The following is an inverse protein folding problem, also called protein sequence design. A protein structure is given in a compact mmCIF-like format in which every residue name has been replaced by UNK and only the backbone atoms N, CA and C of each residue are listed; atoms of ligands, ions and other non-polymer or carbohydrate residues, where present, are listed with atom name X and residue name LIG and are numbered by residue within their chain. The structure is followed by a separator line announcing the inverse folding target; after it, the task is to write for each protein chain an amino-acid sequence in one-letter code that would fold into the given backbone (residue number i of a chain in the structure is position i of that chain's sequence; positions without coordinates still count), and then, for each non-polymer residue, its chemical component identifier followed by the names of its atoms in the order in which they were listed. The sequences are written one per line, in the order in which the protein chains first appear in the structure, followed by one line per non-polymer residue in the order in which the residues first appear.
data_IF_709365827056
#
_entry.id   IF_709365827056
#
_cell.length_a   1.000
_cell.length_b   1.000
_cell.length_c   1.000
_cell.angle_alpha   90.00
_cell.angle_beta   90.00
_cell.angle_gamma   90.00
#
_symmetry.space_group_name_H-M   'P 1'
#
loop_
_entity.id
_entity.type
_entity.pdbx_description
1 polymer ?
#
# COMPACT_ATOMS: atom_id res chain seq x y z
N UNK A 1 -20.65 65.04 -2.03
CA UNK A 1 -19.63 65.15 -3.10
C UNK A 1 -20.05 64.52 -3.80
N UNK A 2 -19.98 64.79 -4.75
CA UNK A 2 -21.04 65.07 -6.67
C UNK A 2 -20.16 64.02 -7.21
N UNK A 3 -20.64 63.95 -8.29
CA UNK A 3 -20.56 63.06 -9.47
C UNK A 3 -20.70 61.50 -9.78
N UNK A 4 -21.43 60.88 -10.45
CA UNK A 4 -22.04 60.81 -12.38
C UNK A 4 -20.84 60.09 -12.75
N UNK A 5 -20.79 59.08 -13.25
CA UNK A 5 -22.51 58.35 -14.39
C UNK A 5 -21.56 57.12 -15.34
N UNK A 6 -22.25 56.03 -15.28
CA UNK A 6 -22.40 55.52 -16.92
C UNK A 6 -20.88 55.05 -17.68
N UNK A 7 -21.28 53.06 -17.75
CA UNK A 7 -21.83 53.13 -18.63
C UNK A 7 -22.14 51.26 -18.65
N UNK A 8 -23.37 50.70 -19.54
CA UNK A 8 -23.75 49.61 -19.58
C UNK A 8 -23.09 48.69 -20.82
N UNK A 9 -23.58 47.40 -20.58
CA UNK A 9 -23.46 46.34 -21.68
C UNK A 9 -21.99 45.93 -22.37
N UNK A 10 -22.07 44.15 -22.69
CA UNK A 10 -22.65 43.09 -22.61
C UNK A 10 -21.72 42.45 -23.49
N UNK A 11 -22.19 40.86 -23.35
CA UNK A 11 -21.43 39.53 -23.57
C UNK A 11 -20.97 40.27 -24.94
N UNK A 12 -19.82 39.05 -25.32
CA UNK A 12 -19.45 38.08 -26.41
C UNK A 12 -18.26 37.27 -26.06
N UNK A 13 -18.42 35.89 -26.53
CA UNK A 13 -17.75 34.51 -26.16
C UNK A 13 -16.37 34.33 -27.37
N UNK A 14 -15.29 33.64 -27.51
CA UNK A 14 -15.15 33.00 -28.30
C UNK A 14 -13.33 33.39 -29.04
N UNK A 15 -12.58 32.41 -28.62
CA UNK A 15 -11.54 31.37 -29.15
C UNK A 15 -10.03 31.79 -29.46
N UNK A 16 -9.11 31.16 -29.08
CA UNK A 16 -7.74 30.95 -30.10
C UNK A 16 -6.84 31.34 -30.26
N UNK A 17 -5.62 31.23 -29.81
CA UNK A 17 -4.53 30.73 -30.94
C UNK A 17 -3.13 30.92 -30.30
N UNK A 18 -2.03 30.01 -30.68
CA UNK A 18 -0.67 29.90 -31.26
C UNK A 18 0.28 30.39 -30.01
N UNK A 19 1.45 29.71 -30.04
CA UNK A 19 2.68 30.14 -30.57
C UNK A 19 3.96 28.84 -29.63
N UNK A 20 4.35 28.49 -30.61
CA UNK A 20 5.31 27.53 -30.34
C UNK A 20 6.72 27.63 -30.46
N UNK A 21 7.49 26.78 -29.29
CA UNK A 21 9.35 27.28 -29.00
C UNK A 21 9.67 25.82 -29.06
N UNK A 22 10.64 25.01 -29.53
CA UNK A 22 11.42 24.08 -29.55
C UNK A 22 12.48 24.01 -28.31
N UNK A 23 12.42 22.92 -27.64
CA UNK A 23 13.45 22.58 -27.23
C UNK A 23 13.80 20.94 -27.05
N UNK A 24 15.17 20.68 -27.50
CA UNK A 24 15.33 18.95 -27.89
C UNK A 24 15.27 17.86 -26.64
N UNK A 25 15.09 16.36 -26.38
CA UNK A 25 15.74 16.04 -25.69
C UNK A 25 16.44 14.49 -26.03
N UNK A 26 17.43 13.88 -25.59
CA UNK A 26 18.31 12.65 -25.82
C UNK A 26 17.80 11.76 -25.18
N UNK A 27 17.76 10.84 -25.40
CA UNK A 27 17.08 9.32 -25.20
C UNK A 27 18.38 8.33 -24.86
N UNK A 28 17.91 7.55 -23.94
CA UNK A 28 18.57 5.91 -23.78
C UNK A 28 17.82 5.07 -23.66
N UNK A 29 17.96 4.11 -24.24
CA UNK A 29 16.84 2.80 -24.04
C UNK A 29 17.29 1.59 -23.05
N UNK A 30 16.56 1.49 -22.55
CA UNK A 30 16.85 0.25 -21.43
C UNK A 30 15.94 -1.16 -21.94
N UNK A 31 16.35 -2.60 -21.48
CA UNK A 31 15.89 -3.64 -22.39
C UNK A 31 14.62 -3.84 -21.22
N UNK A 32 13.86 -4.71 -21.65
CA UNK A 32 12.35 -4.78 -20.32
C UNK A 32 12.51 -6.55 -20.72
N UNK A 33 12.73 -7.07 -19.55
CA UNK A 33 12.72 -8.89 -19.41
C UNK A 33 11.56 -9.16 -18.93
N UNK A 34 10.63 -10.26 -18.99
CA UNK A 34 9.28 -10.30 -18.83
C UNK A 34 8.98 -10.46 -17.45
N UNK A 35 7.65 -10.23 -17.06
CA UNK A 35 7.30 -10.98 -15.29
C UNK A 35 6.94 -11.93 -15.47
N UNK A 36 7.05 -12.73 -14.31
CA UNK A 36 6.38 -14.43 -14.34
C UNK A 36 4.66 -13.95 -14.10
N UNK A 37 4.02 -15.04 -14.98
CA UNK A 37 2.68 -14.69 -14.46
C UNK A 37 2.24 -15.76 -13.21
N UNK A 38 1.33 -15.46 -12.40
CA UNK A 38 0.95 -16.06 -11.37
C UNK A 38 -0.57 -16.95 -11.74
N UNK A 39 -0.09 -18.14 -11.11
CA UNK A 39 -1.80 -18.42 -11.55
C UNK A 39 -2.50 -18.87 -10.21
N UNK A 40 -3.91 -18.18 -10.36
CA UNK A 40 -4.90 -18.27 -9.52
C UNK A 40 -5.44 -19.44 -9.11
N UNK A 41 -5.53 -20.25 -7.83
CA UNK A 41 -5.62 -21.52 -7.52
C UNK A 41 -6.59 -20.83 -6.07
N UNK A 42 -7.99 -21.32 -6.62
CA UNK A 42 -9.49 -21.07 -5.51
C UNK A 42 -9.43 -21.64 -4.28
N UNK A 43 -9.47 -21.90 -3.29
CA UNK A 43 -9.33 -23.15 -2.23
C UNK A 43 -10.10 -22.06 -0.86
N UNK A 44 -11.45 -22.62 -0.98
CA UNK A 44 -12.37 -21.66 0.20
C UNK A 44 -12.10 -23.07 1.41
N UNK A 45 -11.85 -22.70 2.76
CA UNK A 45 -12.21 -23.08 4.02
C UNK A 45 -12.55 -22.62 5.17
N UNK A 46 -13.24 -22.98 5.94
CA UNK A 46 -14.26 -22.39 7.13
C UNK A 46 -13.26 -21.62 8.51
N UNK A 47 -14.13 -20.88 9.34
CA UNK A 47 -13.17 -20.47 10.34
C UNK A 47 -13.51 -21.33 11.28
N UNK A 48 -12.69 -21.13 12.51
CA UNK A 48 -12.62 -21.69 14.03
C UNK A 48 -12.16 -20.45 14.89
N UNK A 49 -12.54 -20.08 15.51
CA UNK A 49 -12.74 -19.30 16.84
C UNK A 49 -11.92 -19.22 17.59
N UNK A 50 -11.38 -18.70 18.78
CA UNK A 50 -11.74 -17.86 19.70
C UNK A 50 -10.35 -17.84 21.02
N UNK A 51 -10.13 -16.38 21.02
CA UNK A 51 -9.69 -16.35 22.61
C UNK A 51 -8.62 -15.92 23.07
N UNK A 52 -8.28 -14.70 23.59
CA UNK A 52 -7.48 -13.77 23.95
C UNK A 52 -7.33 -14.07 25.79
N UNK A 53 -6.29 -13.42 26.71
CA UNK A 53 -6.52 -12.24 26.94
C UNK A 53 -5.17 -11.84 27.21
N UNK A 54 -4.93 -10.88 27.21
CA UNK A 54 -4.26 -9.03 27.92
C UNK A 54 -2.96 -9.03 28.82
N UNK A 55 -2.33 -8.47 28.72
CA UNK A 55 -1.52 -7.84 29.58
C UNK A 55 -0.53 -6.57 29.22
N UNK A 56 -1.09 -5.56 29.70
CA UNK A 56 -0.56 -3.81 29.66
C UNK A 56 0.71 -3.98 30.15
N UNK A 57 1.46 -3.16 29.17
CA UNK A 57 2.60 -2.09 29.52
C UNK A 57 3.06 -1.27 29.14
N UNK A 58 3.13 -0.10 29.63
CA UNK A 58 3.43 1.48 28.96
C UNK A 58 4.89 1.46 28.95
N UNK A 59 5.96 1.65 27.87
CA UNK A 59 6.98 2.13 27.50
C UNK A 59 6.98 3.39 26.21
N UNK A 60 6.57 4.72 26.65
CA UNK A 60 7.76 6.03 25.94
C UNK A 60 8.97 5.41 24.84
N UNK A 61 9.21 5.54 23.89
CA UNK A 61 10.44 5.89 23.19
C UNK A 61 10.27 6.25 21.56
N UNK A 62 10.68 7.18 21.92
CA UNK A 62 11.53 8.18 20.72
C UNK A 62 11.10 7.35 18.92
N UNK A 63 10.46 7.79 17.94
CA UNK A 63 10.48 6.90 16.53
C UNK A 63 12.06 7.94 15.96
N UNK A 64 12.93 7.48 15.53
CA UNK A 64 13.52 7.94 14.28
C UNK A 64 12.36 7.53 13.03
N UNK A 65 12.09 8.49 12.10
CA UNK A 65 10.95 8.60 10.97
C UNK A 65 12.26 7.79 9.86
N UNK A 66 11.96 6.73 9.55
CA UNK A 66 12.05 6.02 8.77
C UNK A 66 12.14 6.35 7.38
N UNK A 67 12.66 6.03 6.00
CA UNK A 67 12.74 6.91 4.47
C UNK A 67 11.14 6.43 3.88
N UNK A 68 10.51 8.09 3.98
CA UNK A 68 9.81 7.74 2.87
C UNK A 68 9.88 7.42 1.20
N UNK A 69 9.08 6.65 1.14
CA UNK A 69 9.20 6.13 -0.09
C UNK A 69 7.66 6.91 -1.38
N UNK A 70 7.62 7.81 -2.18
CA UNK A 70 6.55 8.17 -2.83
C UNK A 70 6.50 7.48 -4.24
N UNK A 71 5.56 7.00 -4.35
CA UNK A 71 5.05 6.64 -5.72
C UNK A 71 4.64 7.10 -6.62
N UNK A 72 5.34 7.45 -7.92
CA UNK A 72 4.37 8.49 -8.75
C UNK A 72 4.33 7.38 -10.34
N UNK A 73 2.93 7.48 -10.13
CA UNK A 73 2.12 6.79 -11.08
C UNK A 73 1.76 7.50 -12.16
N UNK A 74 2.17 7.90 -13.78
CA UNK A 74 2.08 8.69 -14.92
C UNK A 74 0.82 8.00 -15.92
N UNK A 75 0.18 8.73 -16.61
CA UNK A 75 -0.41 7.88 -17.79
C UNK A 75 0.42 8.00 -18.84
N UNK A 76 0.35 6.68 -19.10
CA UNK A 76 0.68 6.57 -20.85
C UNK A 76 0.14 7.32 -21.94
N UNK A 77 0.74 7.98 -23.29
CA UNK A 77 0.45 9.11 -23.87
C UNK A 77 0.43 8.00 -25.18
N UNK A 78 -0.90 7.91 -26.01
CA UNK A 78 -0.47 6.91 -27.47
C UNK A 78 0.48 7.58 -28.72
N UNK A 79 0.71 6.57 -29.37
CA UNK A 79 2.19 6.45 -30.05
C UNK A 79 1.75 7.18 -31.40
N UNK A 80 2.58 8.19 -32.65
CA UNK A 80 2.00 8.43 -33.49
C UNK A 80 2.98 7.54 -34.63
N UNK A 81 2.52 7.39 -36.20
CA UNK A 81 3.25 6.70 -36.61
C UNK A 81 4.52 6.56 -37.36
N UNK A 82 4.95 5.37 -37.75
CA UNK A 82 6.67 5.85 -38.24
C UNK A 82 6.96 6.62 -39.46
N UNK A 83 7.55 7.43 -39.55
CA UNK A 83 8.74 8.53 -40.73
C UNK A 83 9.96 8.22 -40.25
N UNK A 84 10.87 8.32 -41.29
CA UNK A 84 12.39 7.41 -41.92
C UNK A 84 13.26 8.58 -41.70
N UNK A 85 14.59 8.54 -40.81
CA UNK A 85 15.51 8.87 -41.19
C UNK A 85 16.32 10.43 -40.58
N UNK A 86 16.73 10.51 -39.95
CA UNK A 86 18.21 11.47 -39.86
C UNK A 86 18.80 11.24 -38.23
N UNK A 87 20.23 11.43 -38.81
CA UNK A 87 21.66 10.60 -37.74
C UNK A 87 21.18 11.74 -36.31
N UNK A 88 21.05 11.34 -35.18
CA UNK A 88 21.78 12.11 -34.24
C UNK A 88 23.27 11.91 -33.41
N UNK A 89 23.04 13.63 -33.49
CA UNK A 89 24.85 13.78 -32.56
C UNK A 89 24.62 13.49 -31.44
N UNK A 90 25.63 12.81 -30.82
CA UNK A 90 26.23 12.30 -29.42
C UNK A 90 26.71 13.56 -28.62
N UNK A 91 26.37 14.06 -27.90
CA UNK A 91 26.40 14.85 -26.94
C UNK A 91 27.57 13.95 -25.71
N UNK A 92 28.23 14.12 -25.73
CA UNK A 92 29.46 13.42 -24.41
C UNK A 92 29.12 14.40 -23.72
N UNK A 93 28.69 14.24 -22.21
CA UNK A 93 28.63 14.88 -21.23
C UNK A 93 29.79 14.32 -20.00
N UNK A 94 31.17 15.03 -19.97
CA UNK A 94 32.14 14.65 -19.53
C UNK A 94 31.97 14.28 -17.49
N UNK A 95 30.92 14.02 -17.52
CA UNK A 95 31.01 13.69 -15.85
C UNK A 95 29.84 12.54 -15.61
N UNK A 96 30.63 11.31 -15.22
CA UNK A 96 29.65 9.96 -15.31
C UNK A 96 28.81 10.19 -13.81
N UNK A 97 27.69 10.72 -13.74
CA UNK A 97 26.69 10.62 -12.72
C UNK A 97 26.83 8.78 -11.92
N UNK A 98 28.12 9.32 -11.02
CA UNK A 98 27.78 7.72 -10.52
C UNK A 98 26.62 8.11 -9.53
N UNK A 99 25.48 7.65 -10.11
CA UNK A 99 24.09 6.90 -9.02
C UNK A 99 24.85 6.04 -7.59
N UNK A 100 25.29 6.50 -7.04
CA UNK A 100 25.06 5.88 -5.47
C UNK A 100 23.60 5.65 -5.21
N UNK A 101 23.58 3.94 -5.82
CA UNK A 101 22.23 3.45 -5.44
C UNK A 101 22.52 3.34 -3.86
N UNK A 102 21.84 3.50 -2.82
CA UNK A 102 21.58 3.38 -1.27
C UNK A 102 21.54 2.08 -1.08
N UNK A 103 22.90 1.21 -0.98
CA UNK A 103 22.53 -0.35 -0.52
C UNK A 103 22.42 -0.77 0.39
N UNK A 104 21.32 -0.69 1.16
CA UNK A 104 20.52 -1.62 2.07
C UNK A 104 21.87 -1.88 2.82
N UNK A 105 21.86 -1.48 4.29
CA UNK A 105 23.18 -1.99 5.11
C UNK A 105 22.70 -3.34 5.38
N UNK A 106 23.93 -4.50 5.21
CA UNK A 106 24.03 -6.18 5.11
C UNK A 106 23.92 -6.42 6.75
N UNK A 107 22.70 -7.50 6.81
CA UNK A 107 22.01 -7.90 7.85
C UNK A 107 23.13 -8.91 8.51
N UNK A 108 23.22 -8.75 9.39
CA UNK A 108 24.36 -10.05 9.99
C UNK A 108 23.98 -11.50 9.67
N UNK A 109 23.00 -11.58 9.91
CA UNK A 109 21.98 -13.06 9.07
C UNK A 109 20.91 -12.70 8.31
N UNK A 110 20.95 -13.12 6.82
CA UNK A 110 20.07 -13.02 6.12
C UNK A 110 18.66 -13.89 6.28
N UNK A 111 18.09 -12.92 6.27
CA UNK A 111 16.74 -13.43 6.40
C UNK A 111 15.94 -13.49 4.87
N UNK A 112 15.45 -14.30 4.94
CA UNK A 112 14.40 -14.60 3.68
C UNK A 112 13.27 -13.90 3.51
N UNK A 113 12.39 -12.90 3.15
CA UNK A 113 11.17 -12.32 2.87
C UNK A 113 10.37 -12.54 1.92
N UNK A 114 9.27 -12.89 2.00
CA UNK A 114 7.99 -12.85 1.66
C UNK A 114 6.87 -12.40 1.58
N UNK A 115 6.25 -11.43 0.36
CA UNK A 115 4.87 -10.55 0.67
C UNK A 115 3.99 -10.83 0.28
N UNK A 116 3.20 -12.45 0.24
CA UNK A 116 2.49 -12.27 -0.86
C UNK A 116 1.11 -11.51 -0.57
N UNK A 117 0.63 -10.74 -1.63
CA UNK A 117 -0.32 -9.61 -1.83
C UNK A 117 -1.70 -10.30 -2.85
N UNK A 118 -2.87 -10.31 -2.65
CA UNK A 118 -3.73 -10.54 -2.97
C UNK A 118 -5.21 -9.89 -2.96
N UNK A 119 -5.50 -9.34 -3.90
CA UNK A 119 -6.82 -8.87 -3.83
C UNK A 119 -8.40 -9.61 -3.92
N UNK A 120 -9.18 -9.67 -3.14
CA UNK A 120 -10.65 -10.39 -3.37
C UNK A 120 -11.52 -9.51 -3.59
N UNK A 121 -12.73 -10.11 -3.93
CA UNK A 121 -13.76 -8.82 -4.32
C UNK A 121 -14.73 -9.40 -3.99
N UNK A 122 -15.81 -8.78 -3.84
CA UNK A 122 -17.47 -9.25 -3.22
C UNK A 122 -18.45 -8.51 -4.36
N UNK A 123 -19.30 -8.77 -4.89
CA UNK A 123 -20.52 -8.60 -6.18
C UNK A 123 -21.42 -7.03 -5.43
N UNK A 124 -21.14 -6.50 -6.10
CA UNK A 124 -21.96 -5.08 -5.43
C UNK A 124 -23.61 -4.85 -6.54
N UNK A 125 -24.64 -4.79 -6.00
CA UNK A 125 -26.02 -5.02 -7.75
C UNK A 125 -26.31 -3.33 -7.01
N UNK A 126 -27.52 -2.95 -8.25
CA UNK A 126 -27.74 -1.98 -7.65
C UNK A 126 -27.74 -0.88 -8.88
N UNK A 127 -28.46 0.10 -8.73
CA UNK A 127 -28.74 0.90 -10.44
C UNK A 127 -29.00 2.34 -9.23
N UNK A 128 -29.05 2.69 -8.17
CA UNK A 128 -29.32 3.82 -7.39
C UNK A 128 -28.23 3.73 -6.64
N UNK A 129 -28.21 4.95 -5.92
CA UNK A 129 -27.53 5.06 -4.43
C UNK A 129 -27.96 4.26 -3.31
N UNK A 130 -29.45 4.07 -3.06
CA UNK A 130 -30.17 3.33 -2.32
C UNK A 130 -29.81 1.98 -2.05
N UNK A 131 -29.64 1.66 -3.49
CA UNK A 131 -29.85 0.28 -3.78
C UNK A 131 -28.16 -0.34 -3.55
N UNK A 132 -27.14 0.20 -4.22
CA UNK A 132 -25.84 0.35 -3.91
C UNK A 132 -25.84 -0.10 -2.54
N UNK A 133 -26.01 1.01 -1.54
CA UNK A 133 -25.94 1.20 0.12
C UNK A 133 -26.39 0.03 0.75
N UNK A 134 -27.73 -0.61 0.42
CA UNK A 134 -28.54 -1.36 1.14
C UNK A 134 -27.54 -2.93 0.45
N UNK A 135 -26.57 -3.55 -0.90
CA UNK A 135 -26.04 -4.13 -0.95
C UNK A 135 -24.56 -3.99 -0.80
N UNK A 136 -23.63 -2.66 0.02
CA UNK A 136 -22.58 -2.88 0.65
C UNK A 136 -23.43 -3.05 1.99
N UNK A 137 -24.23 -2.82 2.77
CA UNK A 137 -24.73 -3.47 3.99
C UNK A 137 -25.15 -4.98 4.25
N UNK A 138 -25.27 -5.21 3.45
CA UNK A 138 -25.70 -6.75 3.29
C UNK A 138 -23.87 -7.13 2.99
N UNK A 139 -22.90 -6.96 2.64
CA UNK A 139 -22.01 -7.83 2.18
C UNK A 139 -20.81 -7.14 3.66
N UNK A 140 -21.40 -6.00 3.91
CA UNK A 140 -20.52 -5.47 5.44
C UNK A 140 -19.92 -6.68 6.23
N UNK A 141 -18.30 -6.53 6.52
CA UNK A 141 -17.90 -7.62 6.97
C UNK A 141 -17.11 -6.92 8.91
N UNK A 142 -17.01 -7.60 9.25
CA UNK A 142 -16.29 -7.78 10.40
C UNK A 142 -15.09 -7.68 10.83
N UNK A 143 -14.81 -6.09 11.52
CA UNK A 143 -13.45 -5.66 11.88
C UNK A 143 -13.21 -6.08 13.13
N UNK A 144 -11.87 -7.18 13.91
CA UNK A 144 -11.55 -7.55 14.93
C UNK A 144 -11.43 -6.15 16.02
N UNK A 145 -11.09 -4.94 15.58
CA UNK A 145 -10.94 -3.92 16.25
C UNK A 145 -11.82 -2.95 16.19
N UNK A 146 -12.81 -2.96 15.83
CA UNK A 146 -14.25 -2.77 15.41
C UNK A 146 -15.65 -3.18 15.35
N UNK A 147 -15.77 -4.34 15.95
CA UNK A 147 -16.42 -5.50 15.55
C UNK A 147 -18.10 -5.20 15.43
N UNK A 148 -18.73 -3.68 15.78
CA UNK A 148 -19.89 -3.52 15.36
C UNK A 148 -19.74 -2.27 13.86
N UNK A 149 -18.79 -1.80 13.66
CA UNK A 149 -18.61 -0.99 12.58
C UNK A 149 -18.98 -1.94 11.30
N UNK A 150 -19.57 -1.08 10.54
CA UNK A 150 -19.65 -1.42 8.89
C UNK A 150 -18.52 -1.34 8.20
N UNK A 151 -18.04 -2.23 7.63
CA UNK A 151 -16.44 -2.27 6.95
C UNK A 151 -16.88 -3.12 5.47
N UNK A 152 -17.05 -1.79 4.23
CA UNK A 152 -17.28 -2.26 3.03
C UNK A 152 -16.08 -2.87 2.52
N UNK A 153 -14.85 -2.40 2.79
CA UNK A 153 -13.41 -2.75 2.58
C UNK A 153 -13.12 -3.41 3.96
N UNK A 154 -12.33 -4.73 3.33
CA UNK A 154 -11.21 -4.86 4.67
C UNK A 154 -10.07 -5.29 4.30
N UNK A 155 -8.46 -5.01 4.69
CA UNK A 155 -7.31 -5.29 4.30
C UNK A 155 -6.88 -6.14 5.61
N UNK A 156 -6.63 -7.51 5.46
CA UNK A 156 -6.49 -8.96 6.47
C UNK A 156 -4.84 -9.14 6.34
N UNK A 157 -4.06 -8.79 7.15
CA UNK A 157 -2.97 -9.64 7.48
C UNK A 157 -2.55 -10.99 8.51
N UNK A 158 -1.44 -11.62 8.08
CA UNK A 158 -0.90 -12.40 8.74
C UNK A 158 0.64 -12.62 8.84
N UNK A 159 1.31 -12.44 9.90
CA UNK A 159 3.06 -12.22 9.64
C UNK A 159 3.38 -13.81 10.26
N UNK A 160 3.91 -14.55 9.88
CA UNK A 160 4.83 -15.95 10.33
C UNK A 160 6.40 -15.63 9.91
N UNK A 161 6.86 -16.45 11.08
CA UNK A 161 8.36 -16.16 10.95
C UNK A 161 8.80 -17.89 11.40
N UNK A 162 10.33 -18.39 11.00
CA UNK A 162 10.85 -19.35 11.31
C UNK A 162 12.17 -18.99 11.23
N UNK A 163 13.00 -19.50 12.29
CA UNK A 163 14.63 -19.58 12.04
C UNK A 163 14.88 -20.76 12.84
N UNK A 164 16.30 -20.84 12.20
CA UNK A 164 17.08 -21.83 12.97
C UNK A 164 18.23 -21.51 14.59
N UNK A 165 17.90 -22.10 15.77
CA UNK A 165 19.16 -21.87 16.37
C UNK A 165 20.24 -22.94 16.11
N UNK A 166 21.32 -22.11 15.97
CA UNK A 166 22.99 -22.45 15.72
C UNK A 166 23.74 -22.28 16.83
N UNK A 167 23.95 -23.07 17.59
CA UNK A 167 25.24 -23.62 18.32
C UNK A 167 26.69 -22.98 17.94
N UNK A 168 27.35 -21.80 18.55
CA UNK A 168 28.37 -21.56 18.31
C UNK A 168 29.47 -21.87 19.68
N UNK A 169 30.65 -21.57 19.16
CA UNK A 169 31.72 -21.18 21.08
C UNK A 169 31.38 -20.35 21.45
N UNK A 170 30.72 -19.38 21.00
CA UNK A 170 29.82 -17.99 21.96
C UNK A 170 29.16 -17.80 22.67
N UNK A 171 28.27 -18.77 22.28
CA UNK A 171 26.70 -19.16 22.57
C UNK A 171 26.02 -19.43 21.81
N UNK A 172 24.58 -19.06 21.04
CA UNK A 172 23.92 -19.50 20.26
C UNK A 172 23.35 -17.99 19.10
N UNK A 173 23.53 -18.39 17.75
CA UNK A 173 23.27 -17.32 16.91
C UNK A 173 22.08 -18.05 16.13
N UNK A 174 20.97 -16.57 15.47
CA UNK A 174 20.04 -17.26 14.33
C UNK A 174 20.64 -17.35 13.09
N UNK A 175 19.96 -18.72 12.84
CA UNK A 175 20.06 -19.17 11.39
C UNK A 175 18.75 -19.90 10.27
N UNK A 176 19.02 -19.69 9.27
CA UNK A 176 18.21 -19.67 8.46
C UNK A 176 16.61 -19.35 8.72
N UNK A 177 16.67 -17.57 8.99
CA UNK A 177 15.47 -16.79 9.22
C UNK A 177 14.47 -16.90 8.08
N UNK A 178 13.22 -16.67 8.42
CA UNK A 178 12.41 -16.50 6.88
C UNK A 178 11.13 -16.13 7.69
N UNK A 179 10.85 -14.81 6.65
CA UNK A 179 9.16 -14.16 7.32
C UNK A 179 8.37 -14.14 5.90
N UNK A 180 7.20 -14.30 6.27
CA UNK A 180 5.94 -13.96 4.98
C UNK A 180 5.39 -13.05 5.64
N UNK A 181 4.56 -12.53 5.17
CA UNK A 181 3.58 -11.23 5.60
C UNK A 181 2.57 -11.76 4.09
N UNK A 182 1.67 -12.27 4.70
CA UNK A 182 0.26 -12.74 3.53
C UNK A 182 -0.48 -11.81 4.09
N UNK A 183 -0.82 -10.84 3.09
CA UNK A 183 -1.84 -9.61 2.97
C UNK A 183 -3.08 -9.57 2.22
N UNK A 184 -4.42 -9.83 2.29
CA UNK A 184 -5.30 -10.00 1.47
C UNK A 184 -6.28 -9.12 1.81
N UNK A 185 -6.56 -8.02 0.49
CA UNK A 185 -7.32 -6.97 0.44
C UNK A 185 -8.50 -7.47 0.32
N UNK A 186 -10.01 -6.87 0.98
CA UNK A 186 -11.07 -7.44 0.39
C UNK A 186 -12.12 -6.13 0.11
N UNK A 187 -12.16 -5.97 -1.12
CA UNK A 187 -13.16 -4.64 -1.96
C UNK A 187 -14.59 -5.17 -2.33
N UNK A 188 -15.65 -3.63 -2.47
CA UNK A 188 -16.36 -4.41 -3.25
C UNK A 188 -16.60 -4.02 -4.80
N UNK A 189 -16.84 -4.68 -5.72
CA UNK A 189 -17.03 -4.91 -7.12
C UNK A 189 -18.64 -4.21 -7.63
N UNK A 190 -18.79 -3.51 -8.49
CA UNK A 190 -20.46 -3.09 -9.12
C UNK A 190 -20.16 -4.59 -10.40
N UNK A 191 -21.21 -5.35 -10.17
CA UNK A 191 -21.58 -6.29 -11.15
C UNK A 191 -22.04 -6.13 -12.38
N UNK A 192 -22.74 -4.65 -12.39
CA UNK A 192 -22.90 -4.36 -13.92
C UNK A 192 -23.12 -2.81 -14.22
N UNK A 193 -21.72 -2.25 -13.94
CA UNK A 193 -21.08 -0.80 -13.79
C UNK A 193 -22.02 0.35 -14.88
N UNK A 194 -22.24 -0.36 -16.15
CA UNK A 194 -23.13 -0.16 -17.30
C UNK A 194 -24.89 0.62 -16.72
N UNK A 195 -25.06 0.22 -16.03
CA UNK A 195 -26.65 0.00 -15.41
C UNK A 195 -26.71 1.28 -14.27
N UNK A 196 -25.71 2.10 -13.68
CA UNK A 196 -25.52 2.94 -12.70
C UNK A 196 -26.46 4.57 -13.20
N UNK A 197 -27.27 4.58 -12.37
CA UNK A 197 -27.70 6.49 -12.81
C UNK A 197 -26.74 6.96 -12.53
N UNK A 198 -26.41 8.61 -13.22
CA UNK A 198 -25.06 9.15 -13.25
C UNK A 198 -24.63 9.70 -12.10
N UNK A 199 -26.14 9.84 -10.73
CA UNK A 199 -25.86 10.08 -9.79
C UNK A 199 -24.75 9.10 -8.66
N UNK A 200 -25.32 7.54 -9.11
CA UNK A 200 -24.73 6.37 -8.13
C UNK A 200 -23.10 5.97 -8.69
N UNK A 201 -23.07 6.01 -10.03
CA UNK A 201 -21.76 6.64 -10.25
C UNK A 201 -21.22 7.41 -10.26
N UNK A 202 -21.20 8.29 -9.71
CA UNK A 202 -20.41 9.64 -9.42
C UNK A 202 -19.86 9.11 -7.62
N UNK A 203 -20.77 8.49 -7.12
CA UNK A 203 -20.79 8.68 -5.62
C UNK A 203 -20.19 7.42 -5.05
N UNK A 204 -20.11 6.43 -6.37
CA UNK A 204 -19.57 4.81 -6.29
C UNK A 204 -18.11 5.28 -6.85
N UNK A 205 -17.66 6.23 -7.93
CA UNK A 205 -15.80 6.08 -8.06
C UNK A 205 -15.38 7.11 -6.82
N UNK A 206 -16.03 8.33 -6.56
CA UNK A 206 -15.40 8.38 -5.33
C UNK A 206 -15.20 7.97 -3.85
N UNK A 207 -15.90 7.28 -4.08
CA UNK A 207 -16.14 5.85 -2.74
C UNK A 207 -14.81 4.24 -3.01
N UNK A 208 -15.06 4.41 -4.40
CA UNK A 208 -14.13 3.15 -4.31
C UNK A 208 -12.85 3.50 -4.83
N UNK A 209 -12.43 4.79 -5.07
CA UNK A 209 -11.39 4.95 -5.11
C UNK A 209 -10.37 5.46 -3.51
N UNK A 210 -10.98 5.95 -3.08
CA UNK A 210 -11.29 6.95 -1.89
C UNK A 210 -10.39 5.43 -0.47
N UNK A 211 -11.71 4.54 -0.77
CA UNK A 211 -11.44 2.96 -0.04
C UNK A 211 -10.34 2.34 -0.41
N UNK A 212 -9.64 2.32 -1.61
CA UNK A 212 -9.05 1.52 -1.98
C UNK A 212 -7.76 2.68 -1.47
N UNK A 213 -7.92 3.78 -1.63
CA UNK A 213 -6.43 4.63 -1.10
C UNK A 213 -6.72 4.16 0.29
N UNK A 214 -7.15 3.82 1.12
CA UNK A 214 -7.37 3.88 2.43
C UNK A 214 -6.97 2.17 2.89
N UNK A 215 -7.72 1.17 2.32
CA UNK A 215 -7.25 -0.27 2.20
C UNK A 215 -5.80 -0.65 1.69
N UNK A 216 -4.91 0.08 0.65
CA UNK A 216 -3.85 0.08 0.42
C UNK A 216 -2.76 0.82 1.45
N UNK A 217 -2.93 1.54 2.60
CA UNK A 217 -2.29 1.88 3.66
C UNK A 217 -1.48 1.37 4.60
N UNK A 218 -2.98 0.31 4.70
CA UNK A 218 -3.10 -0.62 5.42
C UNK A 218 -2.11 -2.06 4.87
N UNK A 219 -2.02 -2.15 3.63
CA UNK A 219 -1.22 -3.04 3.17
C UNK A 219 0.54 -2.59 3.28
N UNK A 220 0.48 -1.19 3.38
CA UNK A 220 1.92 -0.24 3.33
C UNK A 220 2.83 -0.56 4.77
N UNK A 221 1.88 -0.62 5.53
CA UNK A 221 1.98 -0.81 7.28
C UNK A 221 2.42 -2.12 7.58
N UNK A 222 1.45 -2.82 6.98
CA UNK A 222 1.89 -4.57 7.48
C UNK A 222 3.50 -4.59 6.66
N UNK A 223 3.87 -4.58 5.26
CA UNK A 223 4.73 -4.58 4.70
C UNK A 223 6.12 -3.74 5.18
N UNK A 224 5.98 -2.44 5.80
CA UNK A 224 6.93 -1.89 6.18
C UNK A 224 6.94 -2.46 8.04
N UNK A 225 6.24 -2.87 8.47
CA UNK A 225 6.77 -3.11 9.81
C UNK A 225 6.95 -5.21 9.88
N UNK A 226 6.88 -5.64 8.37
CA UNK A 226 7.56 -6.47 8.52
C UNK A 226 9.16 -6.54 8.12
N UNK A 227 8.97 -5.53 7.26
CA UNK A 227 10.50 -5.47 6.90
C UNK A 227 11.67 -4.77 7.68
N UNK A 228 10.87 -4.05 9.03
CA UNK A 228 11.47 -4.13 10.16
C UNK A 228 12.03 -4.86 11.03
N UNK A 229 10.67 -5.84 11.59
CA UNK A 229 11.39 -7.08 12.18
C UNK A 229 12.50 -7.88 10.98
N UNK A 230 12.24 -8.25 9.99
CA UNK A 230 13.36 -8.22 9.20
C UNK A 230 15.00 -8.06 9.30
N UNK A 231 14.55 -6.60 9.88
CA UNK A 231 15.84 -6.03 9.98
C UNK A 231 16.45 -6.29 10.90
N UNK A 232 15.49 -6.30 12.14
CA UNK A 232 15.81 -6.52 13.54
C UNK A 232 16.15 -8.11 13.82
N UNK A 233 15.43 -9.26 13.26
CA UNK A 233 16.32 -10.49 13.53
C UNK A 233 17.06 -10.40 12.76
N UNK A 234 17.46 -10.05 11.36
CA UNK A 234 18.61 -10.58 10.67
C UNK A 234 19.95 -9.39 11.61
N UNK A 235 19.59 -8.80 12.02
CA UNK A 235 20.80 -8.03 13.25
C UNK A 235 20.84 -8.29 14.50
N UNK A 236 19.93 -9.35 15.08
CA UNK A 236 19.95 -10.45 15.94
C UNK A 236 21.12 -10.71 16.76
N UNK A 237 21.19 -10.29 17.91
CA UNK A 237 22.61 -10.34 18.67
C UNK A 237 22.67 -12.29 19.22
N UNK A 238 23.39 -12.90 19.29
CA UNK A 238 23.62 -13.80 19.81
C UNK A 238 23.65 -14.09 21.16
N UNK A 239 23.12 -15.05 21.86
CA UNK A 239 22.58 -15.37 23.25
C UNK A 239 23.81 -16.12 23.92
N UNK A 240 23.45 -16.52 25.34
CA UNK A 240 24.99 -17.06 25.76
C UNK A 240 24.03 -18.83 25.68
N UNK A 241 23.20 -18.66 25.27
CA UNK A 241 22.17 -20.09 25.05
C UNK A 241 21.11 -20.27 24.06
N UNK A 242 21.09 -21.41 23.77
CA UNK A 242 19.70 -21.44 22.26
C UNK A 242 18.43 -21.37 23.16
N UNK A 243 18.43 -21.73 24.47
CA UNK A 243 17.03 -21.24 25.26
C UNK A 243 16.99 -20.02 25.43
N UNK A 244 18.17 -19.31 25.86
CA UNK A 244 17.68 -17.83 26.43
C UNK A 244 17.69 -16.98 24.48
N UNK A 245 17.98 -17.50 23.22
CA UNK A 245 18.22 -16.76 22.52
C UNK A 245 16.60 -16.86 21.85
N UNK A 246 15.75 -18.35 22.30
CA UNK A 246 14.67 -18.61 21.56
C UNK A 246 13.48 -17.60 22.68
N UNK A 247 13.77 -17.71 23.67
CA UNK A 247 12.70 -16.79 24.56
C UNK A 247 13.22 -15.17 23.94
N UNK A 248 14.15 -14.37 23.34
CA UNK A 248 14.67 -13.30 23.25
C UNK A 248 13.51 -13.26 22.15
N UNK A 249 13.82 -14.00 20.42
CA UNK A 249 13.60 -14.20 19.50
C UNK A 249 11.48 -13.97 19.49
N UNK A 250 11.31 -15.20 20.00
CA UNK A 250 10.29 -15.30 21.04
C UNK A 250 9.45 -13.54 21.16
N UNK A 251 9.74 -13.14 22.10
CA UNK A 251 9.64 -11.93 22.78
C UNK A 251 9.66 -11.08 21.60
N UNK A 252 10.82 -10.98 20.53
CA UNK A 252 10.90 -9.93 19.37
C UNK A 252 9.70 -9.83 18.45
N UNK A 253 9.29 -11.43 18.24
CA UNK A 253 8.38 -11.56 17.29
C UNK A 253 6.99 -11.26 17.83
N UNK A 254 6.16 -10.94 19.31
CA UNK A 254 5.20 -10.59 19.58
C UNK A 254 5.36 -9.17 19.77
N UNK A 255 6.68 -8.71 20.16
CA UNK A 255 6.60 -7.18 20.09
C UNK A 255 6.29 -6.87 18.69
N UNK A 256 7.06 -7.28 17.37
CA UNK A 256 7.06 -6.45 16.28
C UNK A 256 5.56 -7.16 15.93
N UNK A 257 5.12 -8.11 16.25
CA UNK A 257 3.25 -8.17 15.58
C UNK A 257 2.62 -7.33 16.31
N UNK A 258 2.77 -7.12 17.56
CA UNK A 258 2.10 -6.14 18.23
C UNK A 258 2.10 -4.32 18.07
N UNK A 259 3.51 -4.39 17.55
CA UNK A 259 3.70 -2.58 16.85
C UNK A 259 2.90 -2.52 15.25
N UNK A 260 3.47 -3.59 14.65
CA UNK A 260 2.05 -3.61 13.15
C UNK A 260 0.51 -3.46 13.22
N UNK A 261 0.15 -3.88 14.37
CA UNK A 261 -1.34 -4.77 14.73
C UNK A 261 -1.79 -2.77 15.50
N UNK A 262 -0.92 -2.35 16.35
CA UNK A 262 -0.71 -1.01 16.69
C UNK A 262 -0.96 -0.26 15.73
N UNK A 263 -0.37 -0.20 14.23
CA UNK A 263 -0.11 1.18 13.84
C UNK A 263 -1.52 0.64 12.46
N UNK A 264 -1.81 -0.17 12.37
CA UNK A 264 -3.14 -0.21 11.58
C UNK A 264 -4.19 0.26 12.59
N UNK A 265 -4.00 -0.13 13.73
CA UNK A 265 -5.23 0.53 14.97
C UNK A 265 -5.39 1.94 14.80
N UNK A 266 -4.21 2.32 14.96
CA UNK A 266 -3.66 4.03 14.91
C UNK A 266 -4.32 4.51 13.50
N UNK A 267 -3.99 4.19 12.77
CA UNK A 267 -4.21 4.40 11.10
C UNK A 267 -5.62 4.64 11.17
N UNK A 268 -6.15 3.62 11.34
CA UNK A 268 -7.96 3.34 11.54
C UNK A 268 -8.36 4.45 12.48
N UNK A 269 -7.87 4.51 13.46
CA UNK A 269 -8.72 5.62 14.86
C UNK A 269 -8.20 6.99 14.33
N UNK A 270 -7.36 7.37 13.38
CA UNK A 270 -6.70 9.08 13.06
C UNK A 270 -7.70 9.14 11.36
N UNK A 271 -8.15 8.49 10.86
CA UNK A 271 -8.49 8.17 10.11
C UNK A 271 -10.05 8.02 9.71
N UNK A 272 -10.60 7.77 11.27
CA UNK A 272 -11.85 6.84 11.05
C UNK A 272 -12.54 6.01 10.38
N UNK A 273 -11.73 5.21 10.25
CA UNK A 273 -11.43 3.87 9.39
C UNK A 273 -11.99 4.70 7.69
N UNK A 274 -10.84 5.16 7.27
CA UNK A 274 -11.42 5.77 6.27
C UNK A 274 -12.56 6.96 5.57
N UNK A 275 -12.99 7.46 6.94
CA UNK A 275 -14.18 8.13 6.47
C UNK A 275 -13.67 9.84 6.94
N UNK A 276 -12.64 9.91 7.18
CA UNK A 276 -12.35 11.72 7.01
C UNK A 276 -11.27 11.23 5.54
N UNK A 277 -10.84 10.14 4.76
CA UNK A 277 -10.31 9.57 3.30
C UNK A 277 -11.57 9.90 2.26
N UNK A 278 -12.30 10.22 2.79
CA UNK A 278 -14.04 10.47 1.87
C UNK A 278 -14.14 8.87 0.89
N UNK A 279 -13.43 7.45 2.05
CA UNK A 279 -14.24 6.20 1.91
C UNK A 279 -15.42 6.06 2.91
N UNK A 280 -16.56 6.94 2.33
CA UNK A 280 -17.69 6.59 3.16
C UNK A 280 -18.77 6.55 1.41
N UNK A 281 -19.71 5.66 2.21
CA UNK A 281 -20.56 5.22 0.87
C UNK A 281 -22.31 5.82 1.60
N UNK A 282 -23.03 6.75 0.75
CA UNK A 282 -24.24 6.89 2.22
C UNK A 282 -25.25 5.83 2.50
#
# INVERSE_FOLDING_TARGET
MKYSSRDRLTLVEILLAISFSMFVAVGCSMIVSPMPTATVELVRQAPTETRTPIATATASKTSTPGPTYTLVIQPGTPLPPLGIIGKTPTATVPYGIVAMTPVAPQMKNPVKFASPFKVVTYPVTGSTTEQLSASLDKNAMKDSHNPFGRHYALTSWHLSASWDEKPTISGCEVANAAITMTITMTLPMLENPSNLFPEAATRWDNFISNTVMHEMEHVKLGINGATEFRRNLGNFLPAMSCDLLKLQLSSLFKKEYADIDKANVDYDTKTNHGATQGAVFP
#
